data_IF_873321125949
#
_entry.id   IF_873321125949
#
_cell.length_a   1.000
_cell.length_b   1.000
_cell.length_c   1.000
_cell.angle_alpha   90.00
_cell.angle_beta   90.00
_cell.angle_gamma   90.00
#
_symmetry.space_group_name_H-M   'P 1'
#
loop_
_entity.id
_entity.type
_entity.pdbx_description
1 polymer ?
#
# COMPACT_ATOMS: atom_id res chain seq x y z
N UNK A 1 -1.50 12.83 -26.93
CA UNK A 1 -2.76 12.82 -26.84
C UNK A 1 -2.51 11.34 -26.50
N UNK A 2 -3.30 10.53 -25.10
CA UNK A 2 -3.48 9.13 -25.21
C UNK A 2 -4.55 9.30 -24.22
N UNK A 3 -5.26 7.88 -24.63
CA UNK A 3 -6.60 7.73 -24.82
C UNK A 3 -6.80 6.61 -23.42
N UNK A 4 -7.35 6.84 -22.50
CA UNK A 4 -7.72 6.15 -21.04
C UNK A 4 -9.08 5.15 -21.39
N UNK A 5 -9.00 4.18 -21.92
CA UNK A 5 -10.29 3.43 -21.69
C UNK A 5 -10.91 2.61 -20.78
N UNK A 6 -10.01 2.91 -19.79
CA UNK A 6 -10.49 2.15 -18.39
C UNK A 6 -10.00 2.76 -17.21
N UNK A 7 -10.71 2.93 -15.81
CA UNK A 7 -10.19 3.73 -14.74
C UNK A 7 -10.96 3.01 -13.44
N UNK A 8 -9.95 2.99 -12.49
CA UNK A 8 -10.49 2.22 -10.98
C UNK A 8 -11.01 3.71 -10.04
N UNK A 9 -11.70 3.78 -9.32
CA UNK A 9 -11.62 4.73 -8.03
C UNK A 9 -11.95 3.73 -7.10
N UNK A 10 -11.26 3.89 -6.17
CA UNK A 10 -10.99 3.34 -4.53
C UNK A 10 -11.20 4.14 -3.95
N UNK A 11 -12.11 3.61 -2.64
CA UNK A 11 -11.97 4.17 -1.26
C UNK A 11 -11.04 3.64 -0.66
N UNK A 12 -11.04 4.55 0.60
CA UNK A 12 -10.29 3.77 2.00
C UNK A 12 -10.65 2.18 2.29
N UNK A 13 -11.93 2.37 2.56
CA UNK A 13 -12.46 0.61 2.95
C UNK A 13 -12.75 -0.24 1.60
N UNK A 14 -12.70 0.19 0.11
CA UNK A 14 -12.68 -0.84 -0.44
C UNK A 14 -11.35 -1.17 -0.70
N UNK A 15 -10.14 -0.57 -0.58
CA UNK A 15 -8.66 -0.56 -0.35
C UNK A 15 -8.57 -1.77 0.38
N UNK A 16 -8.96 -1.12 1.68
CA UNK A 16 -8.07 -2.16 2.97
C UNK A 16 -8.98 -3.55 2.86
N UNK A 17 -10.50 -3.72 2.33
CA UNK A 17 -10.98 -5.30 1.86
C UNK A 17 -10.54 -5.51 1.30
N UNK A 18 -9.72 -5.10 -0.21
CA UNK A 18 -8.89 -5.63 -1.48
C UNK A 18 -7.54 -6.26 -0.75
N UNK A 19 -7.40 -5.57 0.36
CA UNK A 19 -5.98 -6.04 0.48
C UNK A 19 -6.12 -7.49 1.47
N UNK A 20 -6.78 -7.21 2.15
CA UNK A 20 -7.50 -8.15 3.38
C UNK A 20 -7.75 -9.63 2.50
N UNK A 21 -8.11 -9.56 1.24
CA UNK A 21 -8.34 -10.91 0.60
C UNK A 21 -6.66 -11.32 -0.19
N UNK A 22 -6.05 -10.39 -0.78
CA UNK A 22 -4.76 -10.66 -1.20
C UNK A 22 -3.75 -10.61 -0.44
N UNK A 23 -3.79 -10.64 1.06
CA UNK A 23 -3.16 -11.28 1.86
C UNK A 23 -1.95 -9.62 2.60
N UNK A 24 -1.10 -10.07 2.71
CA UNK A 24 -0.18 -8.71 3.86
C UNK A 24 1.30 -8.62 3.13
N UNK A 25 1.46 -7.49 2.16
CA UNK A 25 2.71 -7.00 1.94
C UNK A 25 4.07 -6.94 2.32
N UNK A 26 4.80 -7.70 1.92
CA UNK A 26 6.61 -6.86 2.67
C UNK A 26 7.02 -6.05 2.22
N UNK A 27 7.18 -5.38 3.21
CA UNK A 27 7.98 -3.50 2.44
C UNK A 27 8.61 -2.91 3.19
N UNK A 28 10.02 -2.37 3.17
CA UNK A 28 10.92 -1.77 3.21
C UNK A 28 10.45 0.00 3.25
N UNK A 29 9.89 -0.06 4.75
CA UNK A 29 9.43 1.61 4.95
C UNK A 29 11.11 2.22 4.75
N UNK A 30 11.11 3.55 4.45
CA UNK A 30 12.13 4.52 4.16
C UNK A 30 12.45 5.11 5.32
N UNK A 31 11.37 5.27 6.24
CA UNK A 31 11.86 5.95 7.62
C UNK A 31 11.02 5.80 8.48
N UNK A 32 10.42 6.04 9.61
CA UNK A 32 9.95 6.63 10.38
C UNK A 32 9.33 6.88 10.13
N UNK A 33 7.62 6.84 10.21
CA UNK A 33 6.40 7.33 9.89
C UNK A 33 5.28 7.27 10.43
N UNK A 34 5.21 8.87 11.61
CA UNK A 34 4.11 8.71 12.77
C UNK A 34 3.42 10.01 12.55
N UNK A 35 1.93 9.79 12.85
CA UNK A 35 1.27 10.55 12.91
C UNK A 35 -0.04 10.35 13.91
N UNK A 36 -0.52 11.55 14.26
CA UNK A 36 -1.44 11.90 15.82
C UNK A 36 -2.66 12.76 15.25
N UNK A 37 -3.89 12.05 15.35
CA UNK A 37 -5.38 12.53 14.41
C UNK A 37 -5.15 13.61 15.48
N UNK A 38 -6.70 14.70 15.02
CA UNK A 38 -7.16 15.52 16.04
C UNK A 38 -7.65 14.95 17.12
N UNK A 39 -7.91 13.85 17.75
CA UNK A 39 -8.27 13.10 18.95
C UNK A 39 -7.49 12.62 19.52
N UNK A 40 -5.60 13.13 19.68
CA UNK A 40 -4.79 12.48 19.99
C UNK A 40 -4.40 11.10 20.20
N UNK A 41 -4.81 10.13 19.34
CA UNK A 41 -4.74 9.09 18.76
C UNK A 41 -3.42 8.47 17.73
N UNK A 42 -2.63 7.60 17.69
CA UNK A 42 -1.42 7.27 16.87
C UNK A 42 -2.40 6.86 16.07
N UNK A 43 -2.37 7.35 14.59
CA UNK A 43 -3.43 6.98 13.08
C UNK A 43 -2.14 5.99 12.37
N UNK A 44 -1.37 6.54 12.87
CA UNK A 44 -0.33 6.18 11.88
C UNK A 44 1.37 5.68 12.80
N UNK A 45 1.79 4.16 12.55
CA UNK A 45 3.08 4.10 13.19
C UNK A 45 3.99 3.26 12.73
N UNK A 46 5.04 3.44 11.67
CA UNK A 46 5.35 2.68 11.05
C UNK A 46 6.69 2.96 11.36
N UNK A 47 7.72 1.92 11.65
CA UNK A 47 9.02 1.46 11.54
C UNK A 47 9.85 1.93 10.78
N UNK A 48 10.99 2.25 10.34
CA UNK A 48 11.98 2.22 9.36
C UNK A 48 12.18 0.77 9.18
N UNK A 49 12.57 0.07 7.89
CA UNK A 49 13.16 -1.20 7.53
C UNK A 49 11.95 -2.14 7.18
N UNK A 50 12.30 -3.38 6.65
CA UNK A 50 11.28 -4.31 6.59
C UNK A 50 10.34 -4.71 7.54
N UNK A 51 8.39 -4.66 7.00
CA UNK A 51 8.22 -4.92 7.89
C UNK A 51 6.80 -5.63 7.20
N UNK A 52 5.91 -6.53 7.64
CA UNK A 52 4.57 -6.87 6.69
C UNK A 52 3.43 -5.91 7.43
N UNK A 53 2.90 -5.40 6.71
CA UNK A 53 2.08 -4.47 6.49
C UNK A 53 0.25 -5.13 6.23
N UNK A 54 -0.30 -5.08 7.09
CA UNK A 54 -1.94 -5.52 6.99
C UNK A 54 -2.29 -4.24 5.84
N UNK A 55 -3.70 -4.36 5.89
CA UNK A 55 -4.43 -3.33 5.40
C UNK A 55 -4.68 -2.27 5.98
N UNK A 56 -4.65 -2.33 7.61
CA UNK A 56 -4.02 -0.95 8.14
C UNK A 56 -3.14 -0.25 7.80
N UNK A 57 -1.59 -0.80 8.07
CA UNK A 57 -1.08 -0.51 7.74
C UNK A 57 -0.01 -0.01 6.39
N UNK A 58 -0.45 -0.55 5.41
CA UNK A 58 -0.78 0.10 3.76
C UNK A 58 -1.33 0.67 3.35
N UNK A 59 -2.53 1.18 4.30
CA UNK A 59 -2.96 1.96 3.95
C UNK A 59 -2.51 3.30 4.71
N UNK A 60 -2.08 2.88 5.88
CA UNK A 60 -1.14 4.35 6.74
C UNK A 60 0.07 4.49 5.67
N UNK A 61 1.08 3.67 5.23
CA UNK A 61 2.13 4.20 4.39
C UNK A 61 1.54 4.56 3.28
N UNK A 62 0.50 4.17 2.60
CA UNK A 62 0.00 5.40 1.35
C UNK A 62 -0.53 6.56 1.58
N UNK A 63 -1.28 7.16 3.11
CA UNK A 63 -1.75 8.40 3.21
C UNK A 63 -0.45 9.12 3.86
N UNK A 64 0.29 8.13 4.52
CA UNK A 64 1.74 9.41 5.24
C UNK A 64 1.64 10.45 4.36
N UNK A 65 2.08 11.62 4.70
CA UNK A 65 2.29 12.85 4.46
C UNK A 65 3.74 13.07 5.00
N UNK A 66 4.85 13.44 4.18
CA UNK A 66 5.90 13.86 4.73
C UNK A 66 5.71 15.14 6.00
N UNK A 67 6.88 15.56 6.42
CA UNK A 67 6.29 16.97 7.24
C UNK A 67 6.62 18.09 6.42
N UNK A 68 7.30 18.15 5.80
CA UNK A 68 7.46 18.65 4.45
C UNK A 68 5.98 19.34 3.55
N UNK A 69 5.45 18.38 3.68
CA UNK A 69 4.15 18.42 3.08
C UNK A 69 4.10 18.00 1.14
N UNK A 70 5.59 17.19 1.77
CA UNK A 70 5.76 17.14 -0.07
C UNK A 70 4.79 15.47 -0.54
N UNK A 71 3.92 16.04 -1.71
CA UNK A 71 3.49 15.28 -2.58
C UNK A 71 3.68 14.27 -3.27
N UNK A 72 5.40 14.32 -3.73
CA UNK A 72 6.07 13.65 -4.51
C UNK A 72 6.67 12.52 -4.42
N UNK A 73 7.33 12.33 -3.16
CA UNK A 73 7.44 11.49 -2.37
C UNK A 73 6.45 10.37 -1.77
N UNK A 74 5.01 10.59 -1.66
CA UNK A 74 3.74 10.40 -1.73
C UNK A 74 3.34 9.40 -2.98
N UNK A 75 3.39 10.11 -4.13
CA UNK A 75 3.04 9.12 -5.15
C UNK A 75 4.18 8.08 -5.72
N UNK A 76 5.26 8.53 -5.00
CA UNK A 76 6.27 7.43 -5.20
C UNK A 76 6.10 6.08 -4.43
N UNK A 77 5.77 6.27 -3.42
CA UNK A 77 5.33 5.15 -2.27
C UNK A 77 4.03 4.47 -2.85
N UNK A 78 2.70 5.43 -3.29
CA UNK A 78 1.90 4.97 -3.93
C UNK A 78 2.19 4.40 -5.32
N UNK A 79 2.85 4.75 -5.90
CA UNK A 79 3.49 3.71 -7.22
C UNK A 79 4.26 2.30 -7.07
N UNK A 80 5.51 2.70 -5.58
CA UNK A 80 5.90 1.46 -5.47
C UNK A 80 5.38 0.38 -4.88
N UNK A 81 4.19 1.06 -3.76
CA UNK A 81 3.30 0.15 -3.60
C UNK A 81 2.33 -0.87 -4.19
N UNK A 82 1.64 -0.13 -5.40
CA UNK A 82 0.99 -0.56 -6.76
C UNK A 82 2.12 -1.95 -7.55
N UNK A 83 3.41 -1.21 -7.77
CA UNK A 83 4.39 -2.29 -8.04
C UNK A 83 4.18 -3.87 -7.68
N UNK A 84 4.91 -3.50 -6.41
CA UNK A 84 4.77 -4.87 -5.26
C UNK A 84 3.55 -5.60 -5.03
N UNK A 85 2.16 -5.13 -5.38
CA UNK A 85 1.27 -5.77 -5.49
C UNK A 85 0.89 -6.45 -6.67
N UNK A 86 1.10 -5.81 -7.62
CA UNK A 86 1.39 -6.76 -8.54
C UNK A 86 2.35 -7.52 -9.35
N UNK A 87 2.99 -7.58 -8.83
CA UNK A 87 4.44 -8.77 -8.88
C UNK A 87 4.08 -9.82 -7.81
N UNK A 88 3.03 -9.44 -7.15
CA UNK A 88 2.51 -10.60 -5.64
C UNK A 88 1.84 -11.14 -6.41
N UNK A 89 0.62 -10.75 -6.90
CA UNK A 89 -0.55 -11.18 -7.59
C UNK A 89 -0.35 -12.25 -8.85
N UNK A 90 0.93 -11.76 -9.65
CA UNK A 90 1.34 -12.06 -10.42
C UNK A 90 1.85 -13.69 -9.97
N UNK A 91 2.78 -13.75 -9.02
CA UNK A 91 3.49 -14.61 -8.48
C UNK A 91 2.61 -15.93 -7.75
N UNK A 92 1.64 -15.08 -6.87
CA UNK A 92 0.33 -15.94 -6.36
C UNK A 92 -0.61 -16.90 -7.43
N UNK A 93 -0.85 -16.16 -8.40
CA UNK A 93 -2.17 -17.00 -9.68
C UNK A 93 -1.03 -17.67 -10.49
N UNK A 94 0.23 -17.31 -10.78
CA UNK A 94 1.25 -18.47 -11.19
C UNK A 94 1.02 -19.84 -10.34
N UNK A 95 0.97 -19.69 -9.16
CA UNK A 95 1.92 -20.77 -7.99
C UNK A 95 0.49 -22.09 -8.08
N UNK A 96 -0.88 -20.81 -8.10
CA UNK A 96 -2.20 -21.93 -7.78
C UNK A 96 -2.43 -22.81 -9.26
N UNK A 97 -2.27 -21.67 -10.23
CA UNK A 97 -1.92 -22.70 -11.74
C UNK A 97 -0.98 -23.55 -12.07
N UNK A 98 -0.20 -23.68 -11.35
CA UNK A 98 1.16 -24.53 -11.49
C UNK A 98 0.69 -25.65 -11.02
N UNK A 99 0.07 -25.42 -9.47
CA UNK A 99 0.01 -26.86 -8.88
C UNK A 99 -1.37 -27.46 -8.97
N UNK A 100 -2.67 -27.04 -9.82
CA UNK A 100 -3.47 -27.34 -10.62
C UNK A 100 -3.09 -28.40 -12.16
N UNK A 101 -1.86 -28.44 -12.19
CA UNK A 101 -1.27 -29.15 -13.55
C UNK A 101 -1.11 -30.82 -13.36
#
# INVERSE_FOLDING_TARGET
HISIPYYVVVNQNAFKKTNDVLGNQQIYVEQTMEHVDAEGNKDIDLQRGYQTLDSDKALSYLRYSDPKHDTFTRVQRQERFLKLWVEEEHNSFFLTNAWHI
#
